data_IF_817803586649
#
_entry.id   IF_817803586649
#
_cell.length_a   1.000
_cell.length_b   1.000
_cell.length_c   1.000
_cell.angle_alpha   90.00
_cell.angle_beta   90.00
_cell.angle_gamma   90.00
#
_symmetry.space_group_name_H-M   'P 1'
#
loop_
_entity.id
_entity.type
_entity.pdbx_description
1 polymer ?
#
# COMPACT_ATOMS: atom_id res chain seq x y z
N UNK A 1 20.95 -4.12 -25.61
CA UNK A 1 19.20 -4.68 -25.32
C UNK A 1 19.27 -4.94 -23.93
N UNK A 2 18.96 -4.08 -23.55
CA UNK A 2 19.49 -3.75 -21.78
C UNK A 2 17.40 -4.11 -21.04
N UNK A 3 17.10 -5.12 -20.66
CA UNK A 3 16.06 -5.62 -20.36
C UNK A 3 16.43 -4.84 -18.67
N UNK A 4 15.27 -3.23 -19.07
CA UNK A 4 15.17 -3.11 -17.55
C UNK A 4 14.25 -4.02 -16.85
N UNK A 5 15.12 -4.78 -15.80
CA UNK A 5 14.84 -5.07 -14.70
C UNK A 5 14.29 -4.13 -13.74
N UNK A 6 12.98 -3.48 -13.97
CA UNK A 6 11.98 -3.42 -12.60
C UNK A 6 12.05 -3.99 -11.72
N UNK A 7 13.29 -4.38 -10.99
CA UNK A 7 12.88 -4.86 -9.49
C UNK A 7 12.62 -4.47 -9.27
N UNK A 8 10.66 -5.15 -8.73
CA UNK A 8 9.62 -4.69 -8.30
C UNK A 8 9.78 -4.69 -6.59
N UNK A 9 10.71 -4.38 -5.73
CA UNK A 9 10.45 -4.68 -4.24
C UNK A 9 9.32 -4.23 -3.65
N UNK A 10 8.36 -4.95 -4.48
CA UNK A 10 7.01 -5.07 -3.63
C UNK A 10 6.67 -5.89 -2.26
N UNK A 11 7.77 -5.44 -1.63
CA UNK A 11 8.13 -6.08 -0.66
C UNK A 11 8.27 -5.76 0.76
N UNK A 12 8.53 -4.41 0.69
CA UNK A 12 8.88 -3.47 2.03
C UNK A 12 8.02 -2.54 2.71
N UNK A 13 7.22 -1.92 1.65
CA UNK A 13 6.71 -0.79 1.87
C UNK A 13 5.36 -1.46 3.07
N UNK A 14 5.43 -0.81 4.54
CA UNK A 14 4.19 -0.78 5.56
C UNK A 14 3.34 0.22 5.12
N UNK A 15 2.00 0.07 4.89
CA UNK A 15 1.32 1.15 5.47
C UNK A 15 0.44 1.02 6.21
N UNK A 16 0.21 2.48 6.91
CA UNK A 16 -1.01 3.28 8.05
C UNK A 16 -1.87 3.67 7.49
N UNK A 17 -2.81 3.17 7.88
CA UNK A 17 -3.98 4.38 7.61
C UNK A 17 -4.60 4.80 8.68
N UNK A 18 -4.41 6.14 8.27
CA UNK A 18 -5.02 7.73 9.26
C UNK A 18 -6.58 7.57 9.88
N UNK A 19 -7.03 6.73 9.39
CA UNK A 19 -8.55 6.82 9.66
C UNK A 19 -8.52 5.81 11.18
N UNK A 20 -7.96 4.69 10.64
CA UNK A 20 -8.04 3.39 12.15
C UNK A 20 -6.78 3.24 12.54
N UNK A 21 -5.72 4.48 12.25
CA UNK A 21 -4.48 3.86 12.79
C UNK A 21 -3.99 2.29 12.54
N UNK A 22 -4.47 1.56 11.86
CA UNK A 22 -3.99 0.02 11.25
C UNK A 22 -2.40 0.11 10.57
N UNK A 23 -1.71 -0.62 11.00
CA UNK A 23 -0.49 -0.65 10.17
C UNK A 23 -0.20 -1.99 9.62
N UNK A 24 -0.25 -2.37 8.39
CA UNK A 24 -0.03 -3.42 7.58
C UNK A 24 0.35 -2.90 6.31
N UNK A 25 0.82 -4.45 5.52
CA UNK A 25 1.67 -4.43 4.47
C UNK A 25 0.90 -3.97 3.23
N UNK A 26 1.87 -3.37 2.66
CA UNK A 26 1.46 -2.29 1.14
C UNK A 26 0.65 -3.92 0.11
N UNK A 27 1.19 -4.74 0.47
CA UNK A 27 0.27 -6.26 -0.34
C UNK A 27 -1.17 -6.74 0.71
N UNK A 28 -1.45 -6.45 1.06
CA UNK A 28 -2.80 -6.46 2.20
C UNK A 28 -3.30 -4.94 2.10
N UNK A 29 -2.97 -3.94 1.16
CA UNK A 29 -3.67 -2.50 1.27
C UNK A 29 -4.63 -2.81 -0.07
N UNK A 30 -3.92 -3.59 -0.84
CA UNK A 30 -4.44 -3.58 -2.39
C UNK A 30 -4.32 -5.63 -3.00
N UNK A 31 -5.33 -5.72 -3.30
CA UNK A 31 -5.70 -6.79 -3.72
C UNK A 31 -5.19 -7.10 -4.96
N UNK A 32 -5.52 -5.87 -6.04
CA UNK A 32 -5.54 -6.18 -7.30
C UNK A 32 -3.90 -5.23 -7.78
N UNK A 33 -3.22 -4.26 -6.85
CA UNK A 33 -1.89 -3.81 -7.39
C UNK A 33 -1.97 -2.25 -7.46
N UNK A 34 -3.40 -2.08 -7.66
CA UNK A 34 -3.57 -0.90 -8.39
C UNK A 34 -4.72 0.36 -7.03
N UNK A 35 -5.77 -0.70 -6.67
CA UNK A 35 -6.39 0.55 -5.41
C UNK A 35 -5.84 0.04 -4.17
N UNK A 36 -5.29 0.58 -3.46
CA UNK A 36 -4.96 0.87 -1.79
C UNK A 36 -6.26 1.27 -1.59
N UNK A 37 -6.37 0.30 -0.45
CA UNK A 37 -7.86 0.57 0.76
C UNK A 37 -7.23 -0.35 2.14
N UNK A 38 -7.32 0.59 3.04
CA UNK A 38 -7.64 -0.24 3.90
C UNK A 38 -8.19 -1.27 4.43
N UNK A 39 -8.02 -2.38 5.14
CA UNK A 39 -8.67 -3.84 4.97
C UNK A 39 -9.31 -3.61 6.46
N UNK A 40 -8.67 -3.07 7.27
CA UNK A 40 -9.09 -2.85 8.61
C UNK A 40 -10.89 -2.14 8.77
N UNK A 41 -10.89 -0.71 8.14
CA UNK A 41 -12.01 0.41 8.10
C UNK A 41 -12.56 0.43 6.78
N UNK A 42 -11.53 0.50 5.48
CA UNK A 42 -12.24 0.57 4.28
C UNK A 42 -12.51 2.17 3.85
N UNK A 43 -12.08 2.99 4.93
CA UNK A 43 -12.48 4.46 4.50
C UNK A 43 -11.08 4.88 4.61
N UNK A 44 -9.69 4.56 4.61
CA UNK A 44 -8.40 4.80 4.25
C UNK A 44 -8.07 4.45 2.79
N UNK A 45 -8.34 4.96 1.68
CA UNK A 45 -8.13 5.04 0.24
C UNK A 45 -6.59 5.80 -0.21
N UNK A 46 -5.86 5.10 -0.96
CA UNK A 46 -5.51 6.24 -1.72
C UNK A 46 -3.79 6.38 -0.52
N UNK A 47 -2.87 5.94 -1.24
CA UNK A 47 -1.57 6.35 -0.74
C UNK A 47 -1.41 8.16 -0.52
N UNK A 48 -0.87 8.88 0.68
CA UNK A 48 -0.66 10.10 0.57
C UNK A 48 -2.48 10.62 1.43
N UNK A 49 -3.21 10.44 1.01
CA UNK A 49 -4.53 10.45 1.82
C UNK A 49 -5.16 10.03 2.49
N UNK A 50 -5.45 8.79 2.81
CA UNK A 50 -6.08 7.50 4.01
C UNK A 50 -5.11 6.94 4.12
N UNK A 51 -4.29 6.37 2.97
CA UNK A 51 -2.72 5.79 3.92
C UNK A 51 -1.54 5.91 3.99
N UNK A 52 -0.66 5.97 4.78
CA UNK A 52 0.42 6.49 4.41
C UNK A 52 1.97 5.10 4.70
N UNK A 53 2.59 5.97 3.90
CA UNK A 53 3.99 4.66 3.86
C UNK A 53 4.88 5.31 5.19
N UNK A 54 5.13 4.03 5.70
CA UNK A 54 6.37 3.53 7.10
C UNK A 54 7.55 3.16 6.20
#
# INVERSE_FOLDING_TARGET
>A
MQGLQYSRDRGRDVLECRHCDATFPEGKATTDGWHYVCPECGEGRGIGEGLRRL
#
